data_IF_293881926059
#
_entry.id   IF_293881926059
#
_cell.length_a   1.000
_cell.length_b   1.000
_cell.length_c   1.000
_cell.angle_alpha   90.00
_cell.angle_beta   90.00
_cell.angle_gamma   90.00
#
_symmetry.space_group_name_H-M   'P 1'
#
loop_
_entity.id
_entity.type
_entity.pdbx_description
1 polymer ?
#
# COMPACT_ATOMS: atom_id res chain seq x y z
N UNK A 1 -15.27 -31.13 -4.75
CA UNK A 1 -14.81 -30.50 -6.05
C UNK A 1 -13.38 -30.95 -5.57
N UNK A 2 -12.46 -31.20 -6.33
CA UNK A 2 -11.09 -31.37 -6.11
C UNK A 2 -10.20 -30.83 -6.76
N UNK A 3 -10.25 -29.15 -6.16
CA UNK A 3 -9.60 -28.01 -7.31
C UNK A 3 -8.29 -28.24 -7.10
N UNK A 4 -7.68 -27.80 -8.33
CA UNK A 4 -6.47 -27.91 -8.17
C UNK A 4 -6.09 -26.11 -7.12
N UNK A 5 -4.90 -26.09 -6.65
CA UNK A 5 -4.46 -24.72 -6.12
C UNK A 5 -3.06 -24.46 -6.61
N UNK A 6 -2.85 -23.48 -6.26
CA UNK A 6 -1.33 -22.90 -6.84
C UNK A 6 -0.99 -22.15 -6.02
N UNK A 7 -0.05 -21.87 -5.22
CA UNK A 7 0.71 -21.48 -4.49
C UNK A 7 2.33 -20.61 -4.93
N UNK A 8 1.48 -19.45 -4.84
CA UNK A 8 2.98 -18.56 -5.18
C UNK A 8 4.31 -18.56 -3.95
N UNK A 9 5.62 -18.85 -4.50
CA UNK A 9 6.57 -18.83 -3.87
C UNK A 9 7.55 -17.93 -3.51
N UNK A 10 7.74 -17.47 -2.18
CA UNK A 10 7.43 -15.95 -1.90
C UNK A 10 9.19 -15.94 -1.29
N UNK A 11 10.39 -15.43 -1.65
CA UNK A 11 11.60 -15.45 -0.76
C UNK A 11 11.66 -14.51 0.38
N UNK A 12 12.26 -14.50 1.51
CA UNK A 12 12.89 -13.99 2.53
C UNK A 12 14.09 -14.11 3.59
N UNK A 13 14.27 -12.92 3.73
CA UNK A 13 15.98 -13.16 4.36
C UNK A 13 15.69 -13.95 5.73
N UNK A 14 14.40 -13.98 7.04
CA UNK A 14 14.19 -14.72 7.79
C UNK A 14 12.52 -15.01 8.28
N UNK A 15 12.86 -16.63 8.28
CA UNK A 15 11.05 -16.97 8.17
C UNK A 15 10.63 -16.77 9.33
N UNK A 16 11.19 -16.80 10.55
CA UNK A 16 10.33 -16.40 11.87
C UNK A 16 9.82 -15.39 11.79
N UNK A 17 11.05 -13.86 11.24
CA UNK A 17 10.35 -12.52 10.77
C UNK A 17 9.05 -12.61 9.58
N UNK A 18 9.26 -13.19 8.87
CA UNK A 18 8.28 -13.87 7.60
C UNK A 18 6.65 -14.04 8.32
N UNK A 19 6.75 -15.31 9.61
CA UNK A 19 5.73 -16.01 9.86
C UNK A 19 5.06 -14.70 10.73
N UNK A 20 5.99 -14.04 11.63
CA UNK A 20 5.20 -13.28 12.65
C UNK A 20 4.90 -12.04 11.79
N UNK A 21 5.00 -11.32 10.84
CA UNK A 21 4.67 -10.37 9.55
C UNK A 21 3.36 -10.78 9.08
N UNK A 22 3.26 -11.65 8.67
CA UNK A 22 1.67 -12.89 8.31
C UNK A 22 1.08 -13.13 8.80
N UNK A 23 1.39 -13.89 10.37
CA UNK A 23 0.21 -13.96 11.30
C UNK A 23 -0.11 -11.94 11.74
N UNK A 24 0.46 -11.26 12.01
CA UNK A 24 -0.48 -10.33 12.31
C UNK A 24 -1.00 -9.69 10.94
N UNK A 25 -1.12 -9.90 9.74
CA UNK A 25 -2.23 -9.93 8.87
C UNK A 25 -3.29 -10.95 8.78
N UNK A 26 -3.41 -11.48 9.71
CA UNK A 26 -4.20 -12.94 10.47
C UNK A 26 -3.72 -14.17 9.50
N UNK A 27 -2.74 -14.35 8.54
CA UNK A 27 -2.80 -15.75 8.10
C UNK A 27 -2.61 -16.70 9.18
N UNK A 28 -2.42 -18.24 9.23
CA UNK A 28 -2.39 -19.28 9.86
C UNK A 28 -1.43 -19.84 9.11
N UNK A 29 -0.68 -20.37 9.95
CA UNK A 29 0.52 -21.33 9.41
C UNK A 29 0.15 -22.84 9.34
N UNK A 30 0.22 -23.00 7.73
CA UNK A 30 -0.88 -24.56 7.85
C UNK A 30 0.53 -25.14 7.64
N UNK A 31 1.51 -25.27 7.34
CA UNK A 31 3.19 -26.22 6.81
C UNK A 31 4.39 -24.97 7.58
N UNK A 32 5.27 -25.46 8.28
CA UNK A 32 6.18 -25.29 8.64
C UNK A 32 7.49 -26.19 8.91
N UNK A 33 8.72 -25.70 7.90
CA UNK A 33 9.81 -26.25 8.18
C UNK A 33 11.33 -25.77 8.50
N UNK A 34 11.65 -26.38 8.92
CA UNK A 34 13.17 -25.39 9.81
C UNK A 34 14.05 -26.48 9.11
N UNK A 35 14.35 -27.35 8.76
CA UNK A 35 15.62 -28.02 7.97
C UNK A 35 14.92 -29.11 7.13
N UNK A 36 15.13 -29.58 6.34
CA UNK A 36 17.07 -28.91 5.79
C UNK A 36 16.84 -27.59 4.99
N UNK A 37 15.72 -27.25 4.59
CA UNK A 37 15.38 -25.81 3.92
C UNK A 37 14.51 -25.35 4.85
N UNK A 38 14.76 -24.37 5.06
CA UNK A 38 13.68 -22.99 5.90
C UNK A 38 12.56 -22.47 4.96
N UNK A 39 11.43 -22.99 4.84
CA UNK A 39 9.97 -22.64 4.55
C UNK A 39 8.70 -22.96 5.29
N UNK A 40 7.86 -22.29 4.88
CA UNK A 40 5.98 -22.25 5.36
C UNK A 40 5.46 -22.14 4.42
N UNK A 41 4.25 -23.09 4.76
CA UNK A 41 3.16 -22.27 3.78
C UNK A 41 2.01 -21.18 4.82
N UNK A 42 1.66 -20.43 4.31
CA UNK A 42 0.75 -19.34 5.22
C UNK A 42 -0.52 -19.09 4.17
N UNK A 43 -1.81 -19.04 5.33
CA UNK A 43 -3.40 -19.13 4.48
C UNK A 43 -4.02 -18.01 5.05
N UNK A 44 -4.85 -17.50 4.63
CA UNK A 44 -5.79 -16.88 4.61
C UNK A 44 -6.85 -16.67 4.03
N UNK A 45 -7.79 -17.28 4.07
CA UNK A 45 -9.25 -17.56 3.40
C UNK A 45 -9.00 -18.63 2.19
N UNK A 46 -9.23 -18.06 0.87
CA UNK A 46 -8.21 -18.79 -0.03
C UNK A 46 -7.30 -18.48 -0.80
N UNK A 47 -6.27 -17.38 -0.22
CA UNK A 47 -4.95 -16.75 -0.20
C UNK A 47 -4.25 -17.55 0.52
N UNK A 48 -3.17 -18.24 -0.35
CA UNK A 48 -2.03 -19.09 0.19
C UNK A 48 -1.05 -18.71 -0.50
N UNK A 49 0.50 -18.46 -0.14
CA UNK A 49 1.89 -17.85 -0.27
C UNK A 49 2.84 -19.36 0.35
N UNK A 50 3.79 -19.87 -0.44
CA UNK A 50 4.83 -20.50 0.10
C UNK A 50 5.89 -19.61 0.37
N UNK A 51 6.57 -19.60 1.68
CA UNK A 51 7.60 -18.23 2.06
C UNK A 51 8.63 -19.61 1.64
N UNK A 52 9.95 -19.61 1.72
CA UNK A 52 10.82 -19.76 1.51
C UNK A 52 12.21 -18.59 2.07
N UNK A 53 13.32 -19.20 3.38
CA UNK A 53 14.57 -18.24 3.64
C UNK A 53 15.15 -18.49 2.96
N UNK A 54 16.27 -17.35 1.95
CA UNK A 54 17.29 -17.70 1.50
C UNK A 54 18.45 -17.23 2.29
N UNK A 55 19.75 -17.84 2.79
CA UNK A 55 20.70 -16.88 3.44
C UNK A 55 21.24 -16.01 1.91
N UNK A 56 21.89 -14.49 2.99
CA UNK A 56 22.12 -13.38 2.32
C UNK A 56 21.13 -12.96 0.98
N UNK A 57 19.84 -13.08 1.18
CA UNK A 57 18.77 -12.46 0.42
C UNK A 57 18.63 -11.29 1.04
N UNK A 58 18.66 -10.44 0.03
CA UNK A 58 18.33 -8.44 0.39
C UNK A 58 16.67 -8.35 0.14
N UNK A 59 15.91 -8.19 0.51
CA UNK A 59 14.70 -7.88 0.60
C UNK A 59 14.62 -6.54 0.04
N UNK A 60 15.27 -6.04 -0.37
CA UNK A 60 15.59 -4.44 -1.19
C UNK A 60 15.41 -4.70 -2.58
N UNK A 61 16.00 -5.95 -3.31
CA UNK A 61 16.02 -6.15 -4.24
C UNK A 61 15.22 -7.77 -4.59
N UNK A 62 14.21 -7.94 -3.70
CA UNK A 62 13.18 -8.39 -4.39
C UNK A 62 12.39 -8.19 -5.21
N UNK A 63 12.14 -9.47 -6.61
CA UNK A 63 11.12 -9.25 -7.71
C UNK A 63 10.06 -9.81 -7.55
N UNK A 64 9.59 -10.74 -6.21
CA UNK A 64 8.80 -11.55 -5.94
C UNK A 64 7.66 -10.53 -6.11
N UNK A 65 6.49 -11.27 -6.51
CA UNK A 65 5.14 -10.42 -6.89
C UNK A 65 4.02 -11.53 -6.91
N UNK A 66 2.92 -10.80 -6.15
CA UNK A 66 1.45 -11.52 -6.23
C UNK A 66 0.10 -10.81 -6.41
N UNK A 67 -0.72 -11.18 -7.54
CA UNK A 67 -1.47 -10.44 -7.82
C UNK A 67 -2.80 -11.04 -6.98
N UNK A 68 -3.57 -10.62 -6.20
CA UNK A 68 -4.38 -11.07 -5.04
C UNK A 68 -6.23 -10.48 -5.77
N UNK A 69 -6.96 -11.75 -5.95
CA UNK A 69 -8.56 -10.61 -5.99
C UNK A 69 -8.74 -10.92 -4.80
N UNK A 70 -9.71 -9.88 -4.28
CA UNK A 70 -10.67 -10.03 -3.42
C UNK A 70 -12.13 -9.42 -3.44
N UNK A 71 -12.91 -9.59 -2.74
CA UNK A 71 -14.23 -9.21 -3.17
C UNK A 71 -14.36 -7.96 -2.56
N UNK A 72 -14.05 -7.54 -1.21
CA UNK A 72 -13.61 -5.78 -0.83
C UNK A 72 -12.13 -5.80 -0.27
N UNK A 73 -11.43 -4.80 -1.13
CA UNK A 73 -9.91 -4.70 -0.57
C UNK A 73 -9.80 -3.52 0.54
N UNK A 74 -11.07 -2.96 0.43
CA UNK A 74 -11.13 -1.97 1.96
C UNK A 74 -11.22 -2.66 3.41
N UNK A 75 -11.88 -3.58 3.26
CA UNK A 75 -12.05 -4.13 4.39
C UNK A 75 -11.09 -4.97 5.17
N UNK A 76 -9.88 -5.78 3.74
CA UNK A 76 -9.12 -6.73 4.12
C UNK A 76 -8.06 -5.62 4.52
N UNK A 77 -7.49 -4.54 3.72
CA UNK A 77 -6.79 -3.67 3.74
C UNK A 77 -6.79 -3.16 5.61
N UNK A 78 -8.27 -2.56 6.29
CA UNK A 78 -8.54 -2.16 7.33
C UNK A 78 -8.18 -3.40 8.51
N UNK A 79 -8.15 -4.87 8.03
CA UNK A 79 -8.00 -5.67 8.73
C UNK A 79 -5.63 -5.50 9.24
N UNK A 80 -5.27 -5.79 7.85
CA UNK A 80 -3.93 -5.75 8.07
C UNK A 80 -3.64 -4.38 8.74
N UNK A 81 -4.19 -3.17 8.36
CA UNK A 81 -3.95 -2.32 8.97
C UNK A 81 -3.84 -2.58 10.92
N UNK A 82 -4.76 -2.96 10.91
CA UNK A 82 -4.98 -3.12 12.69
C UNK A 82 -4.30 -4.02 13.12
N UNK A 83 -3.83 -5.37 12.45
CA UNK A 83 -2.58 -6.38 13.04
C UNK A 83 -1.27 -5.55 12.93
N UNK A 84 -0.95 -4.96 11.80
CA UNK A 84 0.64 -4.28 11.48
C UNK A 84 0.51 -2.84 12.39
N UNK A 85 -0.90 -2.51 12.60
CA UNK A 85 -0.37 -1.17 14.01
C UNK A 85 -0.08 -2.40 15.45
N UNK A 86 -1.05 -3.55 15.81
CA UNK A 86 -0.57 -3.80 16.45
C UNK A 86 0.73 -4.59 17.02
N UNK A 87 1.61 -5.17 15.62
CA UNK A 87 2.95 -5.68 15.44
C UNK A 87 3.99 -4.28 15.79
N UNK A 88 3.91 -3.26 15.31
CA UNK A 88 4.96 -1.94 15.03
C UNK A 88 4.73 -0.97 15.48
N UNK A 89 3.26 -0.92 16.48
CA UNK A 89 2.67 0.35 16.87
C UNK A 89 2.59 1.78 15.92
N UNK A 90 2.33 1.13 15.11
CA UNK A 90 1.91 1.76 13.88
C UNK A 90 1.75 1.17 12.50
N UNK A 91 1.24 2.01 11.79
CA UNK A 91 1.61 1.26 10.13
C UNK A 91 2.66 1.99 9.30
N UNK A 92 3.09 1.26 9.39
CA UNK A 92 4.29 1.38 8.22
C UNK A 92 3.64 1.65 6.89
N UNK A 93 4.43 3.07 6.09
CA UNK A 93 4.04 3.08 4.96
C UNK A 93 5.43 3.43 3.97
N UNK A 94 6.21 3.09 4.62
CA UNK A 94 7.86 3.37 3.75
C UNK A 94 8.69 2.12 4.61
N UNK A 95 9.79 2.07 3.49
CA UNK A 95 10.64 0.79 4.18
C UNK A 95 10.25 -0.20 3.36
N UNK A 96 10.51 -1.51 4.17
CA UNK A 96 10.39 -3.01 4.04
C UNK A 96 10.18 -3.25 5.50
N UNK A 97 8.99 -3.81 5.95
CA UNK A 97 7.51 -3.93 5.35
C UNK A 97 7.03 -2.72 5.19
N UNK A 98 5.98 -2.60 4.09
CA UNK A 98 4.68 -1.23 4.29
C UNK A 98 3.97 -2.03 3.75
N UNK A 99 2.58 -0.79 4.12
CA UNK A 99 1.08 -1.37 3.93
C UNK A 99 0.75 -0.27 2.66
N UNK A 100 0.35 -0.01 1.77
CA UNK A 100 -0.01 1.63 1.33
C UNK A 100 -1.86 1.45 0.99
N UNK A 101 -2.29 2.57 1.04
CA UNK A 101 -3.86 2.83 1.12
C UNK A 101 -4.04 2.60 0.06
N UNK A 102 -5.32 1.88 -0.08
CA UNK A 102 -6.22 1.65 -1.11
C UNK A 102 -6.62 2.88 -2.12
N UNK A 103 -5.97 2.80 -3.18
CA UNK A 103 -6.14 3.83 -4.18
C UNK A 103 -6.13 3.59 -5.85
N UNK A 104 -6.65 4.35 -6.42
CA UNK A 104 -7.51 4.24 -7.64
C UNK A 104 -5.96 4.25 -8.59
N UNK A 105 -5.93 3.46 -9.59
CA UNK A 105 -4.34 3.55 -10.07
C UNK A 105 -5.16 3.59 -11.87
N UNK A 106 -4.37 4.64 -12.53
CA UNK A 106 -4.40 4.51 -13.75
C UNK A 106 -4.48 2.73 -14.88
N UNK A 107 -5.54 2.32 -15.57
CA UNK A 107 -5.33 1.04 -16.12
C UNK A 107 -5.49 -0.20 -15.28
N UNK A 108 -5.90 0.15 -14.12
CA UNK A 108 -6.44 -1.15 -13.17
C UNK A 108 -7.28 -0.65 -12.27
N UNK A 109 -8.15 -1.82 -11.90
CA UNK A 109 -8.97 -1.60 -10.57
C UNK A 109 -8.65 -0.77 -9.25
N UNK A 110 -9.81 -0.66 -8.12
CA UNK A 110 -9.08 0.26 -7.07
C UNK A 110 -9.03 -1.09 -5.89
N UNK A 111 -7.35 -0.39 -5.32
CA UNK A 111 -6.67 -1.76 -4.68
C UNK A 111 -5.65 -1.03 -4.07
N UNK A 112 -4.98 -2.39 -3.36
CA UNK A 112 -3.70 -1.61 -2.53
C UNK A 112 -2.44 -2.63 -2.73
N UNK A 113 -2.07 -1.89 -1.58
CA UNK A 113 -0.35 -2.92 -1.84
C UNK A 113 0.50 -3.34 -0.67
N UNK A 114 0.84 -4.20 -0.34
CA UNK A 114 1.73 -4.67 1.27
C UNK A 114 2.76 -4.89 0.01
N UNK A 115 3.71 -4.46 0.92
CA UNK A 115 5.23 -5.37 0.46
C UNK A 115 5.40 -5.85 1.52
N UNK A 116 6.15 -7.40 2.15
CA UNK A 116 5.99 -7.66 3.22
C UNK A 116 7.53 -7.67 3.79
N UNK A 117 8.05 -8.01 4.34
CA UNK A 117 9.70 -8.13 5.67
C UNK A 117 10.27 -8.91 4.22
N UNK A 118 9.88 -9.91 2.96
CA UNK A 118 10.89 -10.22 1.58
C UNK A 118 11.35 -9.29 0.96
N UNK A 119 10.45 -7.73 0.76
CA UNK A 119 10.50 -7.11 0.00
C UNK A 119 9.21 -7.81 -0.92
N UNK A 120 8.82 -8.32 -1.26
CA UNK A 120 7.49 -9.30 -2.30
C UNK A 120 6.16 -8.14 -2.19
N UNK A 121 6.04 -7.98 -3.53
CA UNK A 121 5.13 -7.17 -3.18
C UNK A 121 3.42 -7.70 -3.90
N UNK A 122 2.77 -7.78 -2.96
CA UNK A 122 1.11 -8.00 -2.51
C UNK A 122 0.37 -7.24 -3.15
N UNK A 123 -0.28 -7.59 -4.39
CA UNK A 123 -1.21 -6.65 -5.28
C UNK A 123 -2.37 -7.02 -4.59
N UNK A 124 -3.85 -6.55 -4.06
CA UNK A 124 -4.94 -7.00 -3.90
C UNK A 124 -5.96 -6.08 -4.53
N UNK A 125 -6.75 -6.43 -5.29
CA UNK A 125 -7.57 -5.89 -6.39
C UNK A 125 -8.66 -6.02 -6.05
N UNK A 126 -9.69 -5.55 -6.41
CA UNK A 126 -11.51 -5.88 -6.40
C UNK A 126 -11.75 -7.39 -7.38
N UNK A 127 -12.33 -8.03 -7.12
CA UNK A 127 -12.62 -9.21 -7.61
C UNK A 127 -13.22 -8.81 -8.67
N UNK A 128 -13.71 -8.98 -10.07
CA UNK A 128 -14.18 -8.96 -11.08
C UNK A 128 -14.19 -7.55 -11.87
N UNK A 129 -13.23 -6.00 -11.14
CA UNK A 129 -13.10 -5.03 -11.90
C UNK A 129 -12.58 -5.33 -12.81
N UNK A 130 -12.67 -4.17 -14.11
CA UNK A 130 -12.43 -4.54 -15.32
C UNK A 130 -11.42 -3.28 -15.35
N UNK A 131 -10.22 -2.91 -16.10
CA UNK A 131 -9.63 -1.18 -16.84
C UNK A 131 -10.70 -0.55 -17.73
N UNK A 132 -11.79 -1.14 -17.95
CA UNK A 132 -12.96 -0.29 -19.27
C UNK A 132 -13.88 -0.01 -18.70
N UNK A 133 -14.03 0.11 -17.32
CA UNK A 133 -15.77 0.35 -17.19
C UNK A 133 -15.55 2.00 -17.60
N UNK A 134 -16.20 2.67 -18.39
CA UNK A 134 -16.49 3.67 -19.17
C UNK A 134 -16.84 4.91 -17.93
N UNK A 135 -17.63 4.18 -16.99
CA UNK A 135 -18.11 4.74 -15.38
C UNK A 135 -17.29 5.04 -14.78
N UNK A 136 -16.33 4.56 -14.66
CA UNK A 136 -15.17 4.39 -14.02
C UNK A 136 -13.49 5.94 -14.32
N UNK A 137 -13.92 6.27 -15.98
CA UNK A 137 -13.18 6.99 -16.39
C UNK A 137 -13.03 8.71 -15.68
N UNK A 138 -12.31 9.09 -14.67
CA UNK A 138 -11.92 10.23 -14.42
C UNK A 138 -11.15 10.90 -14.73
N UNK A 139 -11.42 12.46 -14.98
CA UNK A 139 -10.94 13.37 -15.64
C UNK A 139 -10.20 14.45 -14.48
N UNK A 140 -9.24 15.27 -15.60
CA UNK A 140 -8.61 16.58 -14.07
C UNK A 140 -7.64 16.23 -13.69
N UNK A 141 -7.68 16.93 -12.27
CA UNK A 141 -6.84 16.09 -11.41
C UNK A 141 -7.06 14.81 -10.66
N UNK A 142 -8.01 14.40 -10.81
CA UNK A 142 -8.28 13.53 -10.07
C UNK A 142 -7.72 12.34 -11.40
N UNK A 143 -7.68 12.41 -12.43
CA UNK A 143 -7.02 11.42 -13.64
C UNK A 143 -5.23 11.47 -13.04
N UNK A 144 -5.20 12.54 -12.74
CA UNK A 144 -3.51 12.91 -12.45
C UNK A 144 -3.10 12.00 -11.19
N UNK A 145 -3.52 11.97 -10.20
CA UNK A 145 -3.94 11.34 -9.13
C UNK A 145 -3.88 10.23 -9.38
N UNK A 146 -4.95 9.54 -10.33
CA UNK A 146 -4.59 7.76 -10.56
C UNK A 146 -3.24 7.47 -11.30
N UNK A 147 -3.11 8.31 -12.49
CA UNK A 147 -1.23 8.15 -12.84
C UNK A 147 -0.71 8.15 -12.02
N UNK A 148 -0.08 9.18 -11.32
CA UNK A 148 0.68 9.01 -9.92
C UNK A 148 0.31 7.83 -8.74
N UNK A 149 -0.49 7.66 -8.83
CA UNK A 149 -0.48 6.29 -8.25
C UNK A 149 -0.03 4.93 -8.45
N UNK A 150 -0.35 4.59 -9.92
CA UNK A 150 0.62 4.12 -11.13
C UNK A 150 2.02 4.07 -10.71
N UNK A 151 2.17 5.02 -10.78
CA UNK A 151 3.87 5.01 -10.51
C UNK A 151 4.58 4.86 -9.34
N UNK A 152 3.83 5.31 -8.10
CA UNK A 152 3.98 5.09 -6.49
C UNK A 152 4.11 3.93 -6.37
N UNK A 153 2.62 3.37 -6.03
CA UNK A 153 1.85 2.63 -5.52
C UNK A 153 2.05 0.96 -6.08
N UNK A 154 1.87 1.51 -7.48
CA UNK A 154 2.32 0.07 -8.38
C UNK A 154 3.79 -0.23 -8.98
N UNK A 155 4.40 0.72 -9.20
CA UNK A 155 6.24 0.76 -9.37
C UNK A 155 7.10 0.87 -8.90
N UNK A 156 6.79 1.43 -7.33
CA UNK A 156 7.40 2.12 -6.65
C UNK A 156 8.13 3.58 -7.07
N UNK A 157 8.08 4.23 -7.63
CA UNK A 157 9.00 5.37 -8.39
C UNK A 157 7.76 6.58 -7.81
N UNK A 158 8.30 6.72 -6.28
CA UNK A 158 7.87 7.39 -5.93
C UNK A 158 8.48 9.38 -6.25
N UNK A 159 9.35 9.04 -6.64
CA UNK A 159 9.74 10.61 -7.49
C UNK A 159 8.92 11.05 -8.20
N UNK A 160 8.61 10.10 -9.44
CA UNK A 160 8.08 10.00 -11.15
C UNK A 160 6.52 10.58 -10.72
N UNK A 161 5.97 9.90 -9.19
CA UNK A 161 4.86 9.96 -8.35
C UNK A 161 5.05 11.18 -8.15
N UNK A 162 5.66 12.34 -7.43
CA UNK A 162 5.39 13.67 -6.73
C UNK A 162 5.69 14.19 -8.12
N UNK A 163 6.53 14.08 -9.52
CA UNK A 163 6.72 15.05 -10.29
C UNK A 163 5.27 15.14 -11.03
N UNK A 164 4.62 14.07 -11.43
CA UNK A 164 2.99 13.72 -12.28
C UNK A 164 2.05 14.81 -10.96
N UNK A 165 1.70 14.59 -9.93
CA UNK A 165 0.92 15.49 -8.83
C UNK A 165 1.77 16.66 -8.64
N UNK A 166 2.76 17.07 -9.00
CA UNK A 166 3.36 18.92 -8.78
C UNK A 166 2.74 19.56 -10.51
N UNK A 167 3.01 18.65 -11.16
CA UNK A 167 2.14 18.92 -12.84
C UNK A 167 0.87 18.84 -13.00
N UNK A 168 0.19 18.14 -12.17
CA UNK A 168 -1.38 18.24 -11.78
C UNK A 168 -1.89 19.19 -11.40
N UNK A 169 -1.34 19.57 -9.78
CA UNK A 169 -1.60 20.77 -9.18
C UNK A 169 -1.44 22.08 -9.82
N UNK A 170 -0.72 22.02 -10.49
CA UNK A 170 -0.31 23.39 -11.15
C UNK A 170 -0.90 23.84 -12.69
N UNK A 171 -1.95 22.50 -13.13
CA UNK A 171 -2.50 22.55 -14.03
C UNK A 171 -4.07 22.99 -13.91
N UNK A 172 -4.35 21.97 -12.81
CA UNK A 172 -6.04 22.34 -12.65
C UNK A 172 -5.99 22.89 -11.01
N UNK A 173 -5.63 24.65 -11.29
CA UNK A 173 -5.72 25.35 -10.04
C UNK A 173 -7.11 25.22 -9.42
N UNK A 174 -8.00 25.25 -10.12
CA UNK A 174 -9.62 25.37 -9.96
C UNK A 174 -10.27 24.05 -9.72
N UNK A 175 -9.18 22.93 -9.52
CA UNK A 175 -9.89 21.66 -9.56
C UNK A 175 -10.81 21.49 -8.02
N UNK A 176 -11.84 20.55 -7.89
CA UNK A 176 -12.87 19.98 -6.68
C UNK A 176 -11.86 20.45 -5.66
N UNK A 177 -12.35 20.76 -4.29
CA UNK A 177 -11.74 20.82 -3.57
C UNK A 177 -11.29 19.21 -2.63
N UNK A 178 -11.98 18.56 -2.89
CA UNK A 178 -12.06 16.96 -2.69
C UNK A 178 -10.74 16.42 -3.02
N UNK A 179 -10.69 16.60 -4.69
CA UNK A 179 -9.04 16.07 -5.15
C UNK A 179 -7.88 17.12 -5.14
N UNK A 180 -8.01 18.35 -4.82
CA UNK A 180 -6.93 19.29 -4.04
C UNK A 180 -6.27 18.18 -2.90
N UNK A 181 -6.78 18.13 -2.02
CA UNK A 181 -6.84 17.44 -0.87
C UNK A 181 -6.39 15.83 -1.22
N UNK A 182 -7.17 15.48 -1.99
CA UNK A 182 -6.51 13.99 -2.04
C UNK A 182 -4.94 14.03 -2.67
N UNK A 183 -4.78 14.80 -3.44
CA UNK A 183 -3.60 15.14 -4.50
C UNK A 183 -2.40 15.47 -3.14
N UNK A 184 -2.58 16.54 -2.72
CA UNK A 184 -2.12 17.19 -1.61
C UNK A 184 -1.65 15.75 -0.14
N UNK A 185 -2.37 15.41 -0.30
CA UNK A 185 -2.18 14.29 1.21
C UNK A 185 -1.55 13.14 0.12
N UNK A 186 -1.27 12.89 -0.87
CA UNK A 186 -1.43 12.00 -1.84
C UNK A 186 0.53 12.16 -1.78
N UNK A 187 0.76 13.18 -2.15
CA UNK A 187 2.00 13.68 -2.05
C UNK A 187 3.04 14.38 -0.94
N UNK A 188 1.98 14.89 -0.05
CA UNK A 188 3.00 14.35 1.26
C UNK A 188 3.42 13.00 2.18
N UNK A 189 2.45 11.68 1.87
CA UNK A 189 2.67 10.64 1.98
C UNK A 189 4.25 10.02 1.19
N UNK A 190 3.99 10.38 0.16
CA UNK A 190 5.75 9.98 -0.85
C UNK A 190 6.27 10.95 -0.82
N UNK A 191 6.65 12.40 -0.11
CA UNK A 191 7.25 12.96 0.44
C UNK A 191 8.33 12.23 1.84
N UNK A 192 7.45 11.63 2.52
CA UNK A 192 7.11 10.70 3.61
C UNK A 192 8.45 9.82 3.20
N UNK A 193 7.89 9.10 2.31
CA UNK A 193 8.29 7.86 1.68
C UNK A 193 9.98 8.06 1.14
N UNK A 194 9.87 8.54 0.46
CA UNK A 194 11.19 9.70 0.19
C UNK A 194 12.46 10.27 0.54
N UNK A 195 11.92 10.25 2.09
CA UNK A 195 12.60 11.17 3.49
C UNK A 195 12.67 12.67 3.03
N UNK A 196 12.00 13.12 2.04
CA UNK A 196 11.49 14.84 2.04
C UNK A 196 10.43 15.29 3.08
N UNK A 197 10.62 16.63 3.42
CA UNK A 197 9.72 17.29 4.21
C UNK A 197 8.04 17.37 3.53
N UNK A 198 6.95 16.38 4.04
CA UNK A 198 5.71 16.50 4.46
C UNK A 198 5.25 17.86 4.97
N UNK A 199 5.80 18.82 5.15
CA UNK A 199 4.88 19.50 6.24
C UNK A 199 4.34 20.52 5.43
N UNK A 200 4.86 20.83 4.20
CA UNK A 200 4.16 22.29 3.62
C UNK A 200 2.80 21.38 2.76
N UNK A 201 2.91 20.31 2.55
CA UNK A 201 1.69 19.43 1.71
C UNK A 201 0.68 19.13 2.62
N UNK A 202 0.84 18.78 4.20
CA UNK A 202 -0.26 18.79 5.09
C UNK A 202 -0.66 19.69 5.89
N UNK A 203 0.10 20.85 5.93
CA UNK A 203 -0.67 21.93 6.43
C UNK A 203 -1.57 22.59 4.83
N UNK A 204 -0.79 22.25 3.55
CA UNK A 204 -1.74 23.04 2.72
C UNK A 204 -3.05 21.76 2.49
N UNK A 205 -3.20 20.66 2.89
CA UNK A 205 -4.62 20.07 2.75
C UNK A 205 -5.04 20.06 3.70
N UNK A 206 -4.55 20.53 5.12
CA UNK A 206 -5.08 20.85 6.37
C UNK A 206 -6.42 22.18 5.91
N UNK A 207 -6.08 22.91 5.12
CA UNK A 207 -6.24 24.76 5.54
C UNK A 207 -7.82 24.37 3.81
N UNK A 208 -7.36 23.10 3.21
CA UNK A 208 -8.44 22.68 2.41
C UNK A 208 -9.40 21.69 3.00
N UNK A 209 -9.42 21.13 3.96
CA UNK A 209 -10.12 20.25 4.48
C UNK A 209 -10.66 21.28 5.90
N UNK A 210 -10.61 22.59 6.09
CA UNK A 210 -11.10 23.12 6.84
C UNK A 210 -12.01 24.13 6.52
N UNK A 211 -11.52 24.92 4.81
CA UNK A 211 -12.38 25.72 3.96
C UNK A 211 -13.58 25.19 3.68
N UNK A 212 -13.36 23.97 3.49
CA UNK A 212 -14.36 22.90 2.54
C UNK A 212 -15.27 22.06 3.41
N UNK A 213 -14.91 22.14 4.69
CA UNK A 213 -15.68 20.96 5.36
C UNK A 213 -15.97 19.64 4.97
N UNK A 214 -14.29 18.53 4.20
CA UNK A 214 -14.53 17.65 3.47
C UNK A 214 -15.08 16.19 4.77
N UNK A 215 -15.24 16.28 6.16
CA UNK A 215 -15.54 15.50 6.57
C UNK A 215 -14.87 14.48 7.50
N UNK A 216 -15.49 13.80 7.90
CA UNK A 216 -14.68 12.82 9.13
C UNK A 216 -13.44 12.06 8.82
N UNK A 217 -14.34 11.14 6.93
CA UNK A 217 -12.92 10.51 6.52
C UNK A 217 -11.43 11.51 6.55
N UNK A 218 -11.96 12.62 5.10
CA UNK A 218 -10.54 13.12 5.31
C UNK A 218 -9.71 13.99 6.38
N UNK A 219 -10.87 13.40 7.43
CA UNK A 219 -9.63 14.39 9.16
C UNK A 219 -9.30 13.16 9.53
N UNK A 220 -9.46 12.03 9.56
CA UNK A 220 -9.11 10.49 9.64
C UNK A 220 -8.17 10.47 9.14
N UNK A 221 -8.01 10.51 7.70
CA UNK A 221 -7.16 10.43 6.18
C UNK A 221 -6.03 11.58 6.99
N UNK A 222 -5.76 12.96 6.70
CA UNK A 222 -5.15 13.91 7.26
C UNK A 222 -4.51 13.40 8.32
N UNK A 223 -5.16 12.92 9.50
CA UNK A 223 -4.35 12.68 10.97
C UNK A 223 -3.49 11.68 10.81
N UNK A 224 -3.87 10.30 10.03
CA UNK A 224 -2.98 8.89 9.90
C UNK A 224 -1.53 9.05 8.64
N UNK A 225 -1.66 10.28 7.80
CA UNK A 225 -0.50 10.71 7.02
C UNK A 225 0.09 11.56 8.33
N UNK A 226 0.01 12.63 8.60
CA UNK A 226 0.61 13.15 9.52
C UNK A 226 1.50 12.09 10.41
N UNK A 227 0.78 11.07 11.09
CA UNK A 227 1.29 10.26 12.34
C UNK A 227 3.04 9.37 11.07
N UNK A 228 2.68 9.38 9.85
CA UNK A 228 3.64 8.95 9.09
C UNK A 228 4.58 9.52 8.69
N UNK A 229 4.29 10.89 8.67
CA UNK A 229 5.18 12.00 8.21
C UNK A 229 6.32 12.08 9.26
N UNK A 230 5.71 11.95 10.49
CA UNK A 230 6.82 12.35 11.76
C UNK A 230 7.42 10.90 12.07
N UNK A 231 8.64 10.48 12.00
CA UNK A 231 9.40 9.05 13.01
C UNK A 231 8.99 9.54 14.19
N UNK A 232 8.88 8.13 14.94
CA UNK A 232 8.77 8.12 16.49
C UNK A 232 10.64 8.70 16.69
N UNK A 233 10.30 9.79 17.50
CA UNK A 233 11.37 10.40 18.63
C UNK A 233 12.42 8.66 18.57
N UNK A 234 14.07 8.67 18.28
CA UNK A 234 14.32 7.81 18.96
C UNK A 234 14.75 7.82 20.28
N UNK A 235 13.79 6.62 21.01
CA UNK A 235 13.97 6.67 22.54
C UNK A 235 15.80 5.58 22.26
#
# INVERSE_FOLDING_TARGET
>A
MTGERTYPVLPCADLDDALTFYSALGFTISFHQRRPYPCAVVELDEIAFHLFAMDGFDPANSYGSAIITVAEPGDRHEAFKKGLRELYGKVPIKGIPRLLPPRRKAGTATGFTVVDVGGNWLRFYRHGSSEDDPSERRSGLARVIDVAARQGDSRGDDAQAITVLDAGLGRYPDAPPPEVFEALLYRAELMARTGADAAPDLAAAQAVLADHQLGEEAEQALALAAENAHPPESQ
#
